data_IF_353286777329
#
_entry.id   IF_353286777329
#
_cell.length_a   1.000
_cell.length_b   1.000
_cell.length_c   1.000
_cell.angle_alpha   90.00
_cell.angle_beta   90.00
_cell.angle_gamma   90.00
#
_symmetry.space_group_name_H-M   'P 1'
#
loop_
_entity.id
_entity.type
_entity.pdbx_description
1 polymer ?
#
# COMPACT_ATOMS: atom_id res chain seq x y z
N UNK A 1 -12.83 -23.89 1.40
CA UNK A 1 -13.75 -24.22 2.75
C UNK A 1 -13.53 -24.07 3.81
N UNK A 2 -14.77 -22.79 4.54
CA UNK A 2 -13.93 -22.45 5.34
C UNK A 2 -13.83 -23.45 6.60
N UNK A 3 -12.92 -22.82 7.13
CA UNK A 3 -12.77 -24.52 8.33
C UNK A 3 -13.31 -23.62 9.66
N UNK A 4 -14.44 -24.33 9.92
CA UNK A 4 -15.27 -24.23 11.51
C UNK A 4 -14.76 -23.93 12.93
N UNK A 5 -13.64 -24.84 12.86
CA UNK A 5 -12.23 -24.51 14.29
C UNK A 5 -11.64 -23.20 14.01
N UNK A 6 -10.81 -23.42 12.85
CA UNK A 6 -9.84 -21.84 12.65
C UNK A 6 -11.48 -20.68 12.88
N UNK A 7 -12.51 -20.61 12.43
CA UNK A 7 -12.99 -19.69 12.93
C UNK A 7 -13.61 -18.79 13.99
N UNK A 8 -13.84 -20.33 14.93
CA UNK A 8 -14.10 -20.21 16.48
C UNK A 8 -13.11 -19.57 17.45
N UNK A 9 -12.17 -20.12 16.94
CA UNK A 9 -10.46 -20.00 17.60
C UNK A 9 -10.12 -18.59 17.30
N UNK A 10 -10.47 -18.01 16.22
CA UNK A 10 -10.19 -16.30 15.84
C UNK A 10 -11.18 -15.78 15.97
N UNK A 11 -12.32 -16.02 16.52
CA UNK A 11 -13.53 -15.03 17.39
C UNK A 11 -13.04 -15.05 18.12
N UNK A 12 -12.57 -15.62 19.13
CA UNK A 12 -12.04 -15.12 20.78
C UNK A 12 -10.90 -14.48 20.71
N UNK A 13 -9.71 -14.71 20.05
CA UNK A 13 -8.57 -13.48 19.72
C UNK A 13 -9.06 -12.26 19.36
N UNK A 14 -10.05 -12.40 18.77
CA UNK A 14 -10.59 -10.43 18.04
C UNK A 14 -11.98 -10.10 18.60
N UNK A 15 -12.30 -10.79 19.74
CA UNK A 15 -13.97 -10.41 20.44
C UNK A 15 -14.68 -10.61 19.15
N UNK A 16 -14.90 -12.05 18.38
CA UNK A 16 -15.79 -11.95 17.52
C UNK A 16 -15.96 -11.31 16.30
N UNK A 17 -14.45 -9.90 16.08
CA UNK A 17 -14.37 -9.72 14.65
C UNK A 17 -13.92 -10.30 13.92
N UNK A 18 -14.32 -11.31 13.27
CA UNK A 18 -13.85 -12.07 11.90
C UNK A 18 -15.08 -11.92 11.19
N UNK A 19 -14.64 -11.16 9.75
CA UNK A 19 -15.69 -11.82 8.76
C UNK A 19 -15.21 -12.89 7.75
N UNK A 20 -15.95 -13.29 7.46
CA UNK A 20 -16.11 -14.87 6.53
C UNK A 20 -16.52 -14.29 5.59
N UNK A 21 -15.74 -14.45 3.86
CA UNK A 21 -16.49 -14.19 2.40
C UNK A 21 -15.92 -12.87 2.69
N UNK A 22 -15.35 -11.96 3.33
CA UNK A 22 -15.45 -10.38 2.82
C UNK A 22 -14.94 -10.28 1.44
N UNK A 23 -15.64 -9.08 0.20
CA UNK A 23 -14.97 -9.11 -0.49
C UNK A 23 -14.54 -7.95 -0.90
N UNK A 24 -13.24 -8.67 -1.16
CA UNK A 24 -11.96 -7.30 -1.34
C UNK A 24 -12.31 -6.21 -2.16
N UNK A 25 -12.82 -6.34 -2.62
CA UNK A 25 -13.39 -4.65 -3.78
C UNK A 25 -13.62 -3.89 -2.29
N UNK A 26 -13.97 -3.97 -1.55
CA UNK A 26 -14.60 -2.90 -0.25
C UNK A 26 -13.26 -2.54 0.41
N UNK A 27 -11.88 -2.92 0.34
CA UNK A 27 -10.54 -2.98 0.83
C UNK A 27 -9.77 -2.56 0.02
N UNK A 28 -10.00 -2.21 -1.18
CA UNK A 28 -9.05 -2.19 -2.37
C UNK A 28 -9.71 -0.85 -2.99
N UNK A 29 -8.35 0.17 -3.40
CA UNK A 29 -8.70 1.18 -3.63
C UNK A 29 -9.09 1.18 -5.81
N UNK A 30 -9.28 -0.06 -5.73
CA UNK A 30 -9.52 -0.37 -7.62
C UNK A 30 -10.82 -0.59 -7.61
N UNK A 31 -11.35 -0.63 -6.31
CA UNK A 31 -12.71 -1.65 -5.93
C UNK A 31 -12.79 -2.66 -6.67
N UNK A 32 -11.71 -3.72 -6.83
CA UNK A 32 -11.58 -4.92 -7.25
C UNK A 32 -11.47 -6.09 -6.30
N UNK A 33 -11.50 -7.09 -6.28
CA UNK A 33 -11.26 -8.37 -5.43
C UNK A 33 -11.98 -9.23 -5.11
N UNK A 34 -11.82 -10.41 -5.04
CA UNK A 34 -13.01 -11.80 -4.32
C UNK A 34 -12.93 -11.43 -3.02
N UNK A 35 -13.26 -12.76 -2.39
CA UNK A 35 -14.09 -13.23 -0.69
C UNK A 35 -12.82 -13.22 -0.26
N UNK A 36 -12.17 -12.86 0.89
CA UNK A 36 -11.22 -13.44 1.86
C UNK A 36 -11.73 -14.44 2.79
N UNK A 37 -11.20 -15.30 2.72
CA UNK A 37 -11.98 -16.47 3.77
C UNK A 37 -11.92 -15.95 5.10
N UNK A 38 -10.89 -15.54 5.65
CA UNK A 38 -11.24 -14.63 7.20
C UNK A 38 -10.47 -13.00 7.05
N UNK A 39 -11.49 -12.29 7.05
CA UNK A 39 -11.07 -10.76 7.21
C UNK A 39 -11.13 -10.55 8.73
N UNK A 40 -10.13 -10.08 9.13
CA UNK A 40 -10.14 -9.39 10.24
C UNK A 40 -9.12 -8.29 10.48
N UNK A 41 -9.54 -7.14 11.46
CA UNK A 41 -8.90 -5.60 11.83
C UNK A 41 -8.69 -5.65 12.92
N UNK A 42 -7.71 -5.91 13.49
CA UNK A 42 -6.80 -6.15 15.20
C UNK A 42 -6.99 -4.19 15.57
N UNK A 43 -7.53 -4.41 16.49
CA UNK A 43 -7.86 -3.34 17.75
C UNK A 43 -6.54 -3.51 18.86
N UNK A 44 -5.26 -2.96 17.87
CA UNK A 44 -4.09 -2.75 18.87
C UNK A 44 -3.36 -4.11 18.48
N UNK A 45 -2.28 -3.89 19.60
CA UNK A 45 -0.74 -5.09 19.13
C UNK A 45 -1.04 -5.98 19.57
N UNK A 46 -1.94 -6.31 20.87
CA UNK A 46 -2.06 -7.90 21.29
C UNK A 46 -2.93 -8.12 20.04
N UNK A 47 -3.64 -7.88 20.12
CA UNK A 47 -4.77 -8.63 18.76
C UNK A 47 -3.71 -9.02 17.53
N UNK A 48 -3.16 -8.09 17.13
CA UNK A 48 -1.98 -8.34 15.91
C UNK A 48 -1.13 -9.70 16.08
N UNK A 49 -0.55 -9.26 17.10
CA UNK A 49 0.21 -10.29 17.57
C UNK A 49 -0.23 -11.97 18.01
N UNK A 50 -1.29 -11.87 18.41
CA UNK A 50 -2.40 -13.21 18.19
C UNK A 50 -2.89 -13.66 17.18
N UNK A 51 -3.69 -12.97 16.33
CA UNK A 51 -3.28 -13.65 15.04
C UNK A 51 -2.74 -13.94 14.68
N UNK A 52 -0.84 -13.26 14.34
CA UNK A 52 -0.34 -13.71 13.31
C UNK A 52 0.56 -14.99 14.07
N UNK A 53 0.66 -15.12 15.60
CA UNK A 53 1.52 -16.19 16.00
C UNK A 53 0.68 -17.19 16.07
N UNK A 54 -0.89 -16.79 16.08
CA UNK A 54 -2.05 -18.29 15.68
C UNK A 54 -2.08 -18.43 14.54
N UNK A 55 -2.25 -17.35 13.03
CA UNK A 55 -1.88 -17.95 11.88
C UNK A 55 -0.26 -19.21 11.78
N UNK A 56 0.80 -18.66 11.87
CA UNK A 56 1.95 -19.13 12.12
C UNK A 56 1.58 -20.75 12.78
N UNK A 57 1.28 -20.92 14.33
CA UNK A 57 0.81 -22.28 14.90
C UNK A 57 -0.34 -23.44 14.17
N UNK A 58 -1.34 -22.29 13.45
CA UNK A 58 -1.62 -23.39 12.81
C UNK A 58 -1.86 -23.68 10.97
N UNK A 59 -0.34 -22.82 10.80
CA UNK A 59 -0.04 -23.02 9.01
C UNK A 59 -1.11 -22.31 8.44
N UNK A 60 -2.06 -21.39 8.84
CA UNK A 60 -3.21 -20.83 8.42
C UNK A 60 -2.54 -19.71 7.68
N UNK A 61 -2.60 -19.78 5.93
CA UNK A 61 -1.63 -18.45 5.16
C UNK A 61 -2.48 -17.18 5.65
N UNK A 62 -1.02 -16.20 5.50
CA UNK A 62 -1.45 -14.66 6.21
C UNK A 62 -1.46 -13.96 5.15
N UNK A 63 -1.96 -12.84 4.83
CA UNK A 63 -2.03 -11.71 4.04
C UNK A 63 -2.11 -11.07 4.86
N UNK A 64 -1.44 -9.73 5.11
CA UNK A 64 -1.27 -8.43 5.63
C UNK A 64 -1.67 -7.01 4.48
N UNK A 65 -2.69 -6.32 4.94
CA UNK A 65 -2.31 -5.22 4.28
C UNK A 65 -2.77 -3.96 4.58
N UNK A 66 -2.49 -3.08 4.33
CA UNK A 66 -3.12 -1.59 4.85
C UNK A 66 -4.44 -1.28 4.14
N UNK A 67 -4.36 0.21 3.24
CA UNK A 67 -5.35 0.45 3.06
C UNK A 67 -5.58 0.17 1.13
N UNK A 68 -5.47 -1.10 0.80
CA UNK A 68 -5.31 -1.39 -0.90
C UNK A 68 -4.57 -1.02 -1.52
N UNK A 69 -4.41 0.40 -1.17
CA UNK A 69 -3.87 1.28 -2.40
C UNK A 69 -2.88 1.00 -3.32
N UNK A 70 -2.83 -0.22 -3.49
CA UNK A 70 -1.77 -0.89 -4.26
C UNK A 70 -1.46 -2.18 -4.54
N UNK A 71 -2.85 -2.79 -4.44
CA UNK A 71 -3.24 -4.27 -4.49
C UNK A 71 -4.25 -4.25 -6.20
N UNK A 72 -4.09 -5.68 -6.31
CA UNK A 72 -5.05 -5.87 -7.34
C UNK A 72 -5.06 -7.61 -6.75
N UNK A 73 -6.57 -7.57 -6.22
CA UNK A 73 -6.75 -8.78 -5.58
C UNK A 73 -7.44 -9.69 -6.93
N UNK A 74 -7.18 -10.65 -6.78
CA UNK A 74 -7.71 -11.89 -7.81
C UNK A 74 -9.46 -12.10 -7.47
N UNK A 75 -10.54 -12.27 -8.83
CA UNK A 75 -12.13 -12.63 -8.18
C UNK A 75 -11.60 -14.00 -7.53
N UNK A 76 -10.66 -14.71 -7.54
CA UNK A 76 -11.25 -16.05 -6.96
C UNK A 76 -10.95 -15.54 -4.92
N UNK A 77 -10.27 -14.33 -5.08
CA UNK A 77 -10.09 -13.72 -3.44
C UNK A 77 -8.67 -14.43 -3.06
N UNK A 78 -8.75 -14.18 -2.00
CA UNK A 78 -7.73 -14.59 -0.84
C UNK A 78 -7.84 -15.95 0.14
N UNK A 79 -7.02 -17.05 0.46
CA UNK A 79 -7.37 -18.27 0.99
C UNK A 79 -6.31 -17.86 2.38
N UNK A 80 -7.14 -18.11 3.15
CA UNK A 80 -6.77 -17.74 4.64
C UNK A 80 -7.05 -16.59 5.06
N UNK A 81 -6.09 -16.20 6.04
CA UNK A 81 -6.47 -15.03 6.79
C UNK A 81 -6.11 -13.25 5.80
N UNK A 82 -6.46 -12.72 5.58
CA UNK A 82 -6.71 -11.12 5.50
C UNK A 82 -6.75 -10.16 6.94
N UNK A 83 -5.83 -9.89 7.20
CA UNK A 83 -5.19 -9.08 8.57
C UNK A 83 -5.05 -7.50 7.91
N UNK A 84 -6.18 -6.75 7.68
CA UNK A 84 -5.88 -5.34 7.90
C UNK A 84 -5.28 -4.52 9.01
N UNK A 85 -4.48 -4.08 9.02
CA UNK A 85 -3.45 -2.98 9.97
C UNK A 85 -4.46 -1.83 9.78
N UNK A 86 -5.51 -0.84 10.09
CA UNK A 86 -6.14 -0.31 9.65
C UNK A 86 -6.55 0.64 11.12
N UNK A 87 -7.25 1.38 11.55
CA UNK A 87 -7.98 2.44 12.55
C UNK A 87 -7.44 2.45 13.82
N UNK A 88 -7.34 0.66 14.04
CA UNK A 88 -6.83 0.08 15.43
C UNK A 88 -5.48 0.29 15.54
N UNK A 89 -4.67 0.44 15.00
CA UNK A 89 -3.21 0.77 14.87
C UNK A 89 -2.76 2.21 14.12
N UNK A 90 -3.53 2.84 14.49
CA UNK A 90 -3.02 4.44 13.52
C UNK A 90 -3.11 5.82 14.48
N UNK A 91 -2.50 5.21 15.70
CA UNK A 91 -1.53 6.46 16.47
C UNK A 91 -0.69 7.36 15.76
N UNK A 92 -0.50 8.70 15.77
CA UNK A 92 0.70 9.13 15.61
C UNK A 92 0.92 10.31 16.45
N UNK A 93 2.13 10.22 17.05
CA UNK A 93 2.50 11.22 18.20
C UNK A 93 3.99 11.78 17.25
N UNK A 94 4.53 12.94 18.44
CA UNK A 94 5.58 13.89 18.12
C UNK A 94 6.39 13.53 19.68
N UNK A 95 7.34 12.97 18.95
CA UNK A 95 8.57 12.65 20.31
C UNK A 95 9.51 13.78 19.95
N UNK A 96 9.94 14.98 20.46
CA UNK A 96 10.82 15.75 20.20
C UNK A 96 11.35 16.12 18.62
N UNK A 97 11.86 16.30 17.81
CA UNK A 97 11.76 15.95 16.37
C UNK A 97 11.87 15.15 15.88
N UNK A 98 11.14 14.16 16.20
CA UNK A 98 10.39 12.37 15.61
C UNK A 98 9.23 12.81 15.78
N UNK A 99 8.54 12.08 14.51
CA UNK A 99 7.31 11.48 14.13
C UNK A 99 7.17 10.22 14.38
N UNK A 100 6.60 9.67 15.05
CA UNK A 100 6.25 8.37 15.61
C UNK A 100 4.91 7.98 15.14
N UNK A 101 4.70 6.99 14.15
CA UNK A 101 3.21 6.11 13.46
C UNK A 101 2.76 5.37 13.35
N UNK A 102 2.09 4.67 13.87
CA UNK A 102 1.65 2.81 13.71
C UNK A 102 0.92 2.65 12.38
N UNK A 103 1.31 1.70 11.95
CA UNK A 103 1.18 1.08 11.00
C UNK A 103 0.03 1.07 10.04
N UNK A 104 -1.08 1.52 11.07
CA UNK A 104 -2.06 1.68 9.67
C UNK A 104 -2.90 3.38 10.03
N UNK A 105 -1.74 4.14 10.53
CA UNK A 105 -1.89 5.50 9.92
C UNK A 105 -2.00 6.22 9.00
N UNK A 106 -2.71 6.51 8.76
CA UNK A 106 -2.58 7.37 6.80
C UNK A 106 -1.69 8.38 6.80
N UNK A 107 -0.79 8.37 5.63
CA UNK A 107 0.20 9.00 5.11
C UNK A 107 0.22 10.43 5.52
N UNK A 108 -1.75 10.95 4.99
CA UNK A 108 -1.97 12.44 5.25
C UNK A 108 -1.75 12.75 6.19
N UNK A 109 -2.50 11.86 7.55
CA UNK A 109 -2.50 11.98 9.07
C UNK A 109 -1.09 11.94 9.30
N UNK A 110 -0.07 11.39 9.15
CA UNK A 110 1.41 11.75 9.70
C UNK A 110 1.95 12.87 8.63
N UNK A 111 1.79 13.58 7.66
CA UNK A 111 2.35 14.33 7.21
C UNK A 111 1.71 15.78 7.90
N UNK A 112 0.21 15.36 8.18
CA UNK A 112 -0.78 17.05 8.99
C UNK A 112 0.29 16.81 10.27
N UNK A 113 0.64 15.74 11.08
CA UNK A 113 1.14 15.70 12.76
C UNK A 113 2.51 16.43 12.43
N UNK A 114 3.07 16.10 11.34
CA UNK A 114 4.44 16.52 11.61
C UNK A 114 4.36 18.07 11.24
N UNK A 115 3.84 18.68 10.11
CA UNK A 115 3.15 20.02 10.47
C UNK A 115 2.53 20.86 11.25
N UNK A 116 1.93 20.18 11.90
CA UNK A 116 1.22 20.80 13.51
C UNK A 116 2.11 20.91 14.20
N UNK A 117 3.35 20.10 14.16
CA UNK A 117 4.90 20.51 15.41
C UNK A 117 5.89 21.06 14.41
N UNK A 118 5.80 21.58 13.07
CA UNK A 118 7.16 22.56 12.36
C UNK A 118 7.77 21.55 12.58
N UNK A 119 7.24 20.29 12.06
CA UNK A 119 8.93 19.10 11.15
C UNK A 119 8.21 19.24 9.82
N UNK A 120 9.27 19.71 9.13
CA UNK A 120 9.51 19.50 7.92
C UNK A 120 9.80 17.92 7.23
N UNK A 121 9.76 17.55 6.18
CA UNK A 121 10.27 16.17 5.74
C UNK A 121 9.38 15.12 5.04
N UNK A 122 8.04 15.19 5.66
CA UNK A 122 6.66 13.93 5.31
C UNK A 122 6.21 15.35 4.30
N UNK A 123 6.12 16.20 3.83
CA UNK A 123 5.34 16.58 2.81
C UNK A 123 4.77 15.74 1.70
N UNK A 124 5.76 15.29 1.15
CA UNK A 124 5.29 14.63 -0.44
C UNK A 124 4.69 13.31 -0.05
N UNK A 125 4.55 13.09 1.25
CA UNK A 125 3.69 11.66 1.47
C UNK A 125 2.20 12.46 2.00
N UNK A 126 1.74 13.62 1.91
CA UNK A 126 0.21 14.33 2.00
C UNK A 126 -0.78 13.63 0.88
N UNK A 127 -0.29 13.63 -0.57
CA UNK A 127 -1.40 13.20 -1.72
C UNK A 127 -0.99 11.63 -1.76
N UNK A 128 0.06 11.03 -0.90
CA UNK A 128 -0.23 9.33 -1.08
C UNK A 128 -1.13 8.57 -0.91
N UNK A 129 -1.83 7.84 -1.17
CA UNK A 129 -2.89 7.04 -0.55
C UNK A 129 -2.37 5.44 0.50
N UNK A 130 -2.42 5.41 1.29
CA UNK A 130 -1.91 4.37 2.15
C UNK A 130 -2.00 4.44 3.31
N UNK A 131 -1.43 3.49 3.78
CA UNK A 131 -0.89 3.30 5.48
C UNK A 131 0.57 3.66 5.27
N UNK A 132 1.40 4.11 6.68
CA UNK A 132 2.63 3.97 6.97
C UNK A 132 3.24 2.51 6.87
N UNK A 133 2.60 1.62 7.12
CA UNK A 133 3.25 0.28 7.21
C UNK A 133 3.61 -0.21 5.54
N UNK A 134 2.38 0.07 4.82
CA UNK A 134 2.46 -0.23 3.10
C UNK A 134 3.54 1.03 2.52
N UNK A 135 3.60 1.86 3.08
CA UNK A 135 4.68 3.21 2.87
C UNK A 135 6.03 2.85 2.83
N UNK A 136 6.36 2.10 3.88
CA UNK A 136 7.56 1.41 4.74
C UNK A 136 8.08 0.33 3.63
N UNK A 137 7.31 -0.32 3.46
CA UNK A 137 7.29 -2.12 2.54
C UNK A 137 7.28 -1.62 1.31
N UNK A 138 6.96 -0.47 0.64
CA UNK A 138 6.52 -0.45 -0.21
C UNK A 138 8.05 0.49 -1.04
N UNK A 139 8.57 1.63 0.02
CA UNK A 139 9.88 2.95 0.42
C UNK A 139 8.74 3.46 -0.64
N UNK A 140 7.27 3.79 -0.30
CA UNK A 140 6.49 4.85 -0.87
C UNK A 140 7.15 6.26 -1.20
N UNK A 141 7.35 7.15 -2.59
CA UNK A 141 7.67 7.98 -2.34
C UNK A 141 6.83 9.02 -4.05
N UNK A 142 7.01 10.19 -3.63
CA UNK A 142 6.66 11.28 -4.94
C UNK A 142 7.48 12.52 -4.39
N UNK A 143 7.43 13.23 -5.77
CA UNK A 143 7.96 14.67 -5.64
C UNK A 143 9.93 14.78 -5.13
N UNK A 144 10.65 13.55 -5.35
CA UNK A 144 11.94 13.86 -5.37
C UNK A 144 11.96 13.08 -3.60
N UNK A 145 11.06 12.71 -3.36
CA UNK A 145 11.63 12.05 -1.78
C UNK A 145 10.47 10.50 -1.63
N UNK A 146 11.07 9.60 -0.48
CA UNK A 146 10.71 8.66 -0.46
C UNK A 146 10.91 8.37 1.24
N UNK A 147 9.80 7.73 1.80
CA UNK A 147 9.73 7.31 2.97
C UNK A 147 10.68 6.95 3.85
N UNK A 148 11.60 5.93 3.16
CA UNK A 148 13.10 5.64 3.52
C UNK A 148 14.31 6.30 4.03
N UNK A 149 13.86 7.65 3.34
CA UNK A 149 15.41 8.53 3.46
C UNK A 149 14.80 9.11 4.97
N UNK A 150 13.75 9.06 5.39
CA UNK A 150 13.30 10.08 6.90
C UNK A 150 13.28 8.27 7.94
N UNK A 151 12.94 7.18 7.36
CA UNK A 151 13.20 6.08 8.30
C UNK A 151 14.35 5.97 9.52
N UNK A 152 14.02 6.33 10.47
CA UNK A 152 15.10 6.05 11.47
C UNK A 152 14.99 4.53 12.52
N UNK A 153 13.79 4.20 12.68
CA UNK A 153 13.61 3.12 13.39
C UNK A 153 12.24 2.19 12.72
N UNK A 154 12.06 1.45 12.70
CA UNK A 154 11.13 0.27 12.68
C UNK A 154 10.86 -0.68 13.50
N UNK A 155 9.51 -0.50 14.42
CA UNK A 155 9.56 -1.47 15.13
C UNK A 155 8.43 -2.65 14.23
N UNK A 156 8.93 -3.65 14.19
CA UNK A 156 8.57 -5.01 13.86
C UNK A 156 7.82 -5.89 14.25
N UNK A 157 6.80 -6.92 13.67
CA UNK A 157 6.13 -8.29 14.32
C UNK A 157 6.96 -9.64 13.06
N UNK A 158 7.35 -10.51 14.07
CA UNK A 158 8.32 -11.45 13.33
C UNK A 158 6.78 -12.53 13.19
N UNK A 159 6.38 -13.76 12.92
CA UNK A 159 5.51 -14.74 12.65
C UNK A 159 5.57 -15.75 14.20
N UNK A 160 6.36 -15.39 14.77
CA UNK A 160 5.97 -16.12 16.16
C UNK A 160 5.40 -15.18 17.41
N UNK A 161 5.21 -14.04 16.48
CA UNK A 161 4.33 -13.02 17.81
C UNK A 161 5.58 -11.59 18.51
N UNK A 162 6.82 -12.10 18.48
CA UNK A 162 7.74 -11.36 18.70
C UNK A 162 8.28 -9.61 18.17
N UNK A 163 8.09 -9.04 18.79
CA UNK A 163 8.17 -7.59 18.71
C UNK A 163 9.83 -7.24 18.57
N UNK A 164 10.24 -6.41 17.41
CA UNK A 164 11.88 -6.20 17.72
C UNK A 164 11.89 -4.78 16.86
N UNK A 165 13.04 -4.27 17.16
CA UNK A 165 13.27 -3.09 16.46
C UNK A 165 14.35 -3.23 15.51
N UNK A 166 14.25 -2.44 14.00
CA UNK A 166 15.18 -2.30 13.42
C UNK A 166 15.40 -0.80 12.68
N UNK A 167 17.19 -0.65 12.76
CA UNK A 167 17.27 0.41 11.89
C UNK A 167 16.72 0.98 10.57
N UNK A 168 16.65 2.34 9.87
CA UNK A 168 16.26 2.89 8.18
C UNK A 168 17.57 1.74 7.92
N UNK A 169 18.44 2.17 8.25
CA UNK A 169 19.51 1.62 7.26
C UNK A 169 19.56 -0.08 7.22
N UNK A 170 19.51 -0.42 8.19
CA UNK A 170 19.39 -2.23 8.17
C UNK A 170 18.26 -2.55 7.46
N UNK A 171 17.60 -1.52 6.97
CA UNK A 171 16.01 -2.15 5.92
C UNK A 171 16.40 -2.01 4.25
N UNK A 172 17.82 -1.32 4.02
CA UNK A 172 18.29 -1.52 2.60
C UNK A 172 17.37 -0.60 1.59
N UNK A 173 16.52 0.50 1.88
CA UNK A 173 15.84 0.99 0.98
C UNK A 173 16.55 1.12 -0.40
N UNK A 174 15.47 0.92 -1.36
CA UNK A 174 15.65 1.09 -2.77
C UNK A 174 14.69 1.40 -3.66
N UNK A 175 14.75 2.03 -5.10
CA UNK A 175 13.52 2.81 -5.32
C UNK A 175 12.57 1.26 -5.43
N UNK A 176 11.49 1.59 -4.71
CA UNK A 176 9.85 0.83 -4.60
C UNK A 176 10.27 -0.23 -3.68
N UNK A 177 11.04 -0.55 -2.78
CA UNK A 177 11.86 -1.84 -2.73
C UNK A 177 12.21 -1.16 -1.45
N UNK A 178 12.50 -2.49 -0.64
CA UNK A 178 13.35 -2.26 1.06
C UNK A 178 13.45 -4.19 1.31
N UNK A 179 14.06 -4.95 1.98
CA UNK A 179 14.38 -6.05 2.46
C UNK A 179 13.04 -6.97 2.72
N UNK A 180 12.25 -5.53 3.50
CA UNK A 180 11.18 -6.34 4.50
C UNK A 180 9.88 -7.03 3.19
N UNK A 181 10.01 -6.79 2.02
CA UNK A 181 9.11 -7.02 0.95
C UNK A 181 9.35 -8.57 1.31
N UNK A 182 10.72 -9.34 1.46
CA UNK A 182 10.73 -10.85 1.45
C UNK A 182 11.02 -11.34 2.52
N UNK A 183 10.83 -10.40 3.53
CA UNK A 183 10.83 -10.74 5.03
C UNK A 183 9.54 -11.37 5.57
N UNK A 184 9.49 -12.28 6.91
CA UNK A 184 8.63 -12.69 7.40
C UNK A 184 8.06 -11.76 8.50
N UNK A 185 8.24 -10.52 7.97
CA UNK A 185 7.64 -9.58 9.14
C UNK A 185 7.02 -8.31 8.92
N UNK A 186 6.21 -8.26 9.76
CA UNK A 186 5.33 -6.71 9.54
C UNK A 186 5.76 -5.33 10.17
N UNK A 187 5.82 -4.92 8.95
CA UNK A 187 5.82 -3.01 10.09
C UNK A 187 4.58 -2.89 11.12
N UNK A 188 5.00 -2.47 12.78
CA UNK A 188 3.72 -2.60 13.59
C UNK A 188 3.55 -0.62 13.61
N UNK A 189 4.89 -0.14 13.95
CA UNK A 189 5.49 1.32 14.44
C UNK A 189 6.46 1.93 13.51
N UNK A 190 6.69 3.29 12.77
CA UNK A 190 7.25 3.39 12.31
C UNK A 190 7.57 5.11 13.12
N UNK A 191 9.50 5.08 13.13
CA UNK A 191 9.79 6.42 13.76
C UNK A 191 10.64 7.21 12.39
N UNK A 192 9.87 8.52 12.15
CA UNK A 192 10.58 9.50 11.11
C UNK A 192 11.64 10.64 12.10
N UNK A 193 13.02 10.81 11.19
CA UNK A 193 13.76 11.48 11.88
C UNK A 193 13.36 12.99 10.52
N UNK A 194 12.60 13.79 11.23
CA UNK A 194 12.02 14.61 10.96
C UNK A 194 12.98 16.11 11.25
N UNK A 195 13.10 17.56 10.64
CA UNK A 195 13.46 18.12 11.36
C UNK A 195 12.89 19.76 11.25
N UNK A 196 13.56 20.68 12.03
CA UNK A 196 12.61 21.75 12.51
C UNK A 196 12.18 22.98 11.23
N UNK A 197 11.50 22.98 10.97
CA UNK A 197 10.54 23.94 9.42
C UNK A 197 9.84 24.78 9.92
N UNK A 198 9.51 26.32 9.06
CA UNK A 198 8.22 27.08 9.54
C UNK A 198 7.02 26.22 8.98
N UNK A 199 5.59 26.20 9.59
CA UNK A 199 4.60 25.80 9.17
C UNK A 199 4.20 25.99 8.15
N UNK A 200 3.83 27.51 7.95
CA UNK A 200 3.97 27.84 6.76
C UNK A 200 4.46 27.05 5.51
N UNK A 201 5.96 27.39 5.68
CA UNK A 201 6.14 26.57 4.12
C UNK A 201 5.87 25.02 4.40
N UNK A 202 5.42 24.32 5.12
CA UNK A 202 5.14 22.86 5.24
C UNK A 202 4.18 23.10 4.30
N UNK A 203 3.01 23.42 4.97
CA UNK A 203 1.32 23.47 4.50
C UNK A 203 1.38 24.08 3.15
N UNK A 204 1.86 25.40 2.40
CA UNK A 204 2.41 25.39 1.29
C UNK A 204 2.60 24.30 0.64
N UNK A 205 4.04 23.67 0.71
CA UNK A 205 4.25 22.81 -0.06
C UNK A 205 3.91 21.31 -0.13
N UNK A 206 2.86 20.97 1.30
CA UNK A 206 1.45 19.98 1.08
C UNK A 206 0.84 20.99 0.01
N UNK A 207 -0.04 21.03 -0.19
CA UNK A 207 -0.83 21.89 -0.92
C UNK A 207 -0.53 21.94 -2.09
N UNK A 208 0.47 22.45 -3.05
CA UNK A 208 1.46 22.45 -3.90
C UNK A 208 1.95 20.84 -4.56
N UNK A 209 1.28 19.80 -3.85
CA UNK A 209 1.79 18.62 -3.74
C UNK A 209 0.69 17.69 -4.12
N UNK A 210 -0.38 18.30 -3.40
CA UNK A 210 -2.02 17.51 -3.43
C UNK A 210 -2.55 18.33 -4.67
N UNK A 211 -2.58 19.42 -4.62
CA UNK A 211 -2.87 20.04 -6.26
C UNK A 211 -2.49 19.69 -7.25
N UNK A 212 -0.76 19.67 -7.82
CA UNK A 212 -0.48 18.98 -8.93
C UNK A 212 -0.76 17.41 -8.97
N UNK A 213 -1.29 16.83 -7.90
CA UNK A 213 -1.65 15.43 -8.15
C UNK A 213 -3.42 15.16 -8.31
N UNK A 214 -3.87 16.32 -8.05
CA UNK A 214 -5.13 16.58 -8.98
C UNK A 214 -5.29 17.07 -10.30
N UNK A 215 -4.82 17.73 -10.33
CA UNK A 215 -4.76 17.69 -11.75
C UNK A 215 -3.63 16.89 -12.74
N UNK A 216 -2.96 15.92 -12.28
CA UNK A 216 -2.29 15.06 -12.94
C UNK A 216 -2.76 13.47 -13.25
N UNK A 217 -3.56 13.03 -12.24
CA UNK A 217 -3.71 11.78 -11.61
C UNK A 217 -5.29 11.55 -11.99
N UNK A 218 -5.89 10.57 -12.24
CA UNK A 218 -7.68 10.58 -12.19
C UNK A 218 -8.18 9.86 -10.71
N UNK A 219 -7.78 10.62 -10.02
CA UNK A 219 -8.04 10.57 -8.45
C UNK A 219 -9.61 10.13 -8.57
N UNK A 220 -10.45 10.80 -9.15
CA UNK A 220 -11.81 10.31 -9.34
C UNK A 220 -12.54 9.15 -9.59
N UNK A 221 -11.66 8.77 -9.64
CA UNK A 221 -11.94 6.83 -10.67
C UNK A 221 -11.51 6.17 -9.68
N UNK A 222 -11.83 4.69 -9.29
CA UNK A 222 -11.03 3.90 -8.82
C UNK A 222 -9.82 3.45 -9.46
N UNK A 223 -8.59 3.10 -8.53
CA UNK A 223 -7.77 3.03 -9.36
C UNK A 223 -6.57 2.48 -7.80
N UNK A 224 -5.47 1.79 -8.30
CA UNK A 224 -4.10 1.57 -7.34
C UNK A 224 -3.06 2.13 -7.62
N UNK A 225 -3.14 3.60 -7.96
CA UNK A 225 -1.36 4.17 -8.69
C UNK A 225 -1.29 4.03 -9.60
N UNK A 226 0.43 4.17 -9.68
CA UNK A 226 1.06 3.69 -10.97
C UNK A 226 1.19 2.40 -11.15
N UNK A 227 0.52 1.98 -12.17
CA UNK A 227 0.75 0.42 -12.29
C UNK A 227 2.29 -0.08 -12.50
N UNK A 228 3.20 0.88 -13.26
CA UNK A 228 4.18 0.33 -13.63
C UNK A 228 5.91 0.96 -12.98
N UNK A 229 6.80 0.27 -12.44
CA UNK A 229 7.92 1.36 -12.03
C UNK A 229 8.42 1.71 -13.06
N UNK A 230 9.03 3.18 -12.85
CA UNK A 230 9.65 3.93 -13.83
C UNK A 230 11.05 2.80 -14.34
N UNK A 231 11.04 2.59 -15.22
CA UNK A 231 12.02 2.34 -15.97
C UNK A 231 13.78 3.36 -15.87
N UNK A 232 14.78 2.74 -15.71
CA UNK A 232 16.18 3.87 -15.91
C UNK A 232 16.19 4.87 -16.80
N UNK A 233 16.69 6.29 -16.20
CA UNK A 233 16.18 6.93 -17.77
C UNK A 233 15.17 7.52 -17.84
N UNK A 234 14.26 7.26 -17.62
CA UNK A 234 13.00 7.06 -18.26
C UNK A 234 11.14 7.28 -17.33
N UNK A 235 10.07 7.56 -17.61
CA UNK A 235 8.96 6.80 -17.47
C UNK A 235 8.25 6.06 -17.92
N UNK A 236 7.69 5.23 -17.32
CA UNK A 236 6.51 4.20 -17.46
C UNK A 236 5.84 4.81 -18.00
N UNK A 237 4.84 5.73 -17.37
CA UNK A 237 3.95 6.87 -17.82
C UNK A 237 4.32 7.55 -19.78
N UNK A 238 5.02 8.06 -19.69
CA UNK A 238 5.97 8.27 -21.08
C UNK A 238 6.07 7.24 -22.24
N UNK A 239 6.43 5.96 -22.00
CA UNK A 239 6.34 5.02 -22.94
C UNK A 239 4.81 4.75 -23.49
N UNK A 240 3.74 4.44 -22.26
CA UNK A 240 2.83 3.92 -22.46
C UNK A 240 2.21 5.39 -23.77
N UNK A 241 2.26 6.27 -23.42
CA UNK A 241 1.27 7.27 -23.81
C UNK A 241 2.41 7.30 -25.40
N UNK A 242 3.36 7.25 -26.01
CA UNK A 242 3.89 7.21 -27.10
C UNK A 242 3.85 5.59 -27.96
N UNK A 243 3.46 4.96 -26.64
CA UNK A 243 2.78 3.82 -27.62
C UNK A 243 1.27 3.82 -28.08
N UNK A 244 0.45 4.96 -27.67
CA UNK A 244 -0.87 5.05 -28.17
C UNK A 244 -1.72 4.24 -27.04
N UNK A 245 -1.23 4.11 -25.98
CA UNK A 245 -2.23 3.13 -25.32
C UNK A 245 -3.44 3.76 -24.58
N UNK A 246 -3.10 5.11 -24.46
CA UNK A 246 -4.05 5.83 -23.61
C UNK A 246 -5.94 5.49 -23.78
N UNK A 247 -6.51 5.70 -22.84
CA UNK A 247 -7.38 5.33 -23.32
C UNK A 247 -8.30 3.78 -23.74
N UNK A 248 -7.43 3.10 -23.85
CA UNK A 248 -7.20 1.16 -24.46
C UNK A 248 -7.86 1.18 -23.16
N UNK A 249 -9.47 -0.22 -23.53
CA UNK A 249 -10.46 -1.15 -22.60
C UNK A 249 -10.36 -1.96 -22.58
N UNK A 250 -10.49 -3.08 -21.81
CA UNK A 250 -10.84 -4.24 -21.84
C UNK A 250 -12.19 -4.75 -20.45
N UNK A 251 -13.16 -5.33 -20.60
CA UNK A 251 -14.16 -4.78 -19.84
C UNK A 251 -14.53 -3.54 -19.13
N UNK A 252 -14.18 -3.25 -18.11
CA UNK A 252 -14.75 -1.86 -17.34
C UNK A 252 -13.46 -1.46 -16.97
N UNK A 253 -12.28 -2.26 -17.39
CA UNK A 253 -11.10 -1.35 -16.95
C UNK A 253 -10.55 -0.56 -18.10
N UNK A 254 -9.92 0.39 -17.60
CA UNK A 254 -9.39 1.63 -19.03
C UNK A 254 -8.17 2.17 -18.48
N UNK A 255 -7.02 2.40 -19.45
CA UNK A 255 -5.40 2.68 -19.17
C UNK A 255 -6.41 4.32 -19.39
N UNK A 256 -5.67 5.06 -18.28
CA UNK A 256 -6.20 6.48 -17.80
C UNK A 256 -5.93 7.25 -19.05
N UNK A 257 -7.05 8.05 -19.82
CA UNK A 257 -6.86 9.32 -20.83
C UNK A 257 -5.76 10.41 -20.16
N UNK A 258 -5.76 10.65 -18.57
CA UNK A 258 -5.26 11.86 -17.68
C UNK A 258 -3.73 11.24 -17.76
N UNK A 259 -3.54 10.06 -17.03
CA UNK A 259 -2.37 9.63 -16.66
C UNK A 259 -2.16 7.92 -17.04
N UNK A 260 -1.30 7.93 -18.53
CA UNK A 260 -0.85 6.83 -19.46
C UNK A 260 -0.72 5.57 -18.15
N UNK A 261 0.34 5.92 -16.88
CA UNK A 261 0.61 4.52 -16.22
C UNK A 261 -0.51 4.19 -15.28
N UNK A 262 -1.62 4.46 -15.60
CA UNK A 262 -2.91 5.03 -14.64
C UNK A 262 -3.83 3.96 -14.80
N UNK A 263 -4.71 2.71 -14.73
CA UNK A 263 -5.35 1.60 -14.85
C UNK A 263 -6.80 2.53 -14.44
N UNK A 264 -7.66 2.98 -14.51
CA UNK A 264 -8.91 3.26 -14.20
C UNK A 264 -10.24 1.81 -14.36
N UNK A 265 -10.67 1.55 -12.65
CA UNK A 265 -12.07 0.92 -12.66
C UNK A 265 -13.71 2.45 -13.13
N UNK A 266 -13.70 1.74 -14.22
CA UNK A 266 -15.43 2.52 -14.84
C UNK A 266 -16.49 2.10 -14.23
N UNK A 267 -16.28 1.02 -13.89
CA UNK A 267 -18.00 0.76 -12.88
C UNK A 267 -17.45 -0.58 -12.08
N UNK A 268 -17.22 -1.45 -13.09
CA UNK A 268 -17.36 -3.11 -12.76
C UNK A 268 -16.44 -4.24 -13.08
N UNK A 269 -14.67 -3.34 -13.30
CA UNK A 269 -13.59 -3.89 -13.63
C UNK A 269 -13.43 -5.41 -12.95
N UNK A 270 -12.89 -5.91 -13.50
CA UNK A 270 -12.08 -7.37 -13.07
C UNK A 270 -10.75 -7.47 -12.53
N UNK A 271 -10.45 -8.27 -11.83
CA UNK A 271 -8.87 -8.63 -12.22
C UNK A 271 -8.30 -8.78 -13.41
N UNK A 272 -9.44 -9.81 -14.12
CA UNK A 272 -9.21 -10.41 -15.11
C UNK A 272 -8.73 -9.13 -16.16
N UNK A 273 -9.52 -8.16 -15.83
CA UNK A 273 -9.68 -7.30 -17.31
C UNK A 273 -8.39 -6.16 -17.14
N UNK A 274 -7.67 -6.17 -15.46
CA UNK A 274 -6.74 -5.25 -15.15
C UNK A 274 -5.46 -5.59 -15.58
N UNK A 275 -5.52 -7.00 -15.58
CA UNK A 275 -4.47 -8.22 -15.90
C UNK A 275 -4.22 -8.19 -17.34
N UNK A 276 -5.14 -8.46 -18.63
CA UNK A 276 -5.50 -8.31 -19.96
C UNK A 276 -4.56 -6.88 -19.93
N UNK A 277 -5.07 -5.88 -19.84
CA UNK A 277 -4.16 -4.26 -19.79
C UNK A 277 -2.97 -4.84 -19.70
N UNK A 278 -2.60 -4.95 -18.34
CA UNK A 278 -1.38 -5.03 -17.89
C UNK A 278 -0.44 -5.95 -19.08
N UNK A 279 -1.02 -6.83 -19.18
CA UNK A 279 -0.03 -7.91 -20.35
C UNK A 279 -0.27 -6.98 -21.68
N UNK A 280 -1.15 -6.34 -22.23
CA UNK A 280 -1.10 -5.83 -23.62
C UNK A 280 -0.22 -4.59 -23.44
N UNK A 281 -0.37 -3.79 -22.38
CA UNK A 281 1.01 -2.94 -21.63
C UNK A 281 2.11 -3.68 -22.26
N UNK A 282 2.77 -4.01 -21.63
CA UNK A 282 4.18 -4.81 -21.48
C UNK A 282 4.63 -5.45 -23.01
N UNK A 283 3.79 -6.17 -23.54
CA UNK A 283 3.94 -6.16 -25.44
C UNK A 283 4.10 -5.29 -26.02
N UNK A 284 3.23 -4.63 -25.56
CA UNK A 284 3.34 -2.95 -26.72
C UNK A 284 4.60 -2.08 -26.63
N UNK A 285 4.82 -1.97 -24.86
CA UNK A 285 5.62 -1.43 -24.93
C UNK A 285 7.28 -1.74 -24.98
N UNK A 286 7.26 -3.33 -25.00
CA UNK A 286 8.98 -4.23 -25.34
C UNK A 286 8.39 -4.24 -26.59
N UNK A 287 7.48 -4.22 -27.58
CA UNK A 287 8.00 -4.54 -29.04
C UNK A 287 8.12 -3.00 -29.57
N UNK A 288 7.93 -1.74 -28.85
CA UNK A 288 7.71 -0.73 -29.53
C UNK A 288 8.98 0.20 -28.93
N UNK A 289 9.55 -0.46 -28.10
CA UNK A 289 10.60 0.61 -26.70
C UNK A 289 11.68 -0.38 -26.77
N UNK A 290 11.92 -1.28 -27.20
CA UNK A 290 12.77 -2.35 -26.12
C UNK A 290 12.90 -2.28 -25.01
N UNK A 291 11.62 -2.08 -24.13
CA UNK A 291 11.74 -1.69 -22.51
C UNK A 291 10.92 -2.59 -21.97
N UNK A 292 11.52 -3.90 -21.02
CA UNK A 292 10.49 -4.47 -20.24
C UNK A 292 10.16 -3.49 -19.05
N UNK A 293 9.17 -3.50 -18.80
CA UNK A 293 8.08 -2.69 -18.08
C UNK A 293 8.05 -4.33 -16.47
N UNK A 294 8.14 -3.32 -15.47
CA UNK A 294 8.25 -3.87 -13.93
C UNK A 294 7.19 -3.31 -13.46
N UNK A 295 6.24 -4.51 -12.03
CA UNK A 295 5.09 -4.12 -12.34
C UNK A 295 5.44 -3.15 -10.75
N UNK A 296 4.58 -2.19 -10.00
CA UNK A 296 4.68 -1.35 -8.96
C UNK A 296 3.46 -1.99 -8.08
N UNK A 297 2.49 -2.42 -8.80
CA UNK A 297 1.12 -3.19 -8.03
C UNK A 297 1.51 -4.43 -7.74
N UNK A 298 1.15 -4.94 -6.58
CA UNK A 298 0.91 -6.41 -6.25
C UNK A 298 -0.14 -7.08 -5.98
N UNK A 299 -0.31 -8.24 -7.13
CA UNK A 299 -1.26 -9.20 -7.35
C UNK A 299 -1.45 -9.65 -6.09
N UNK A 300 -2.60 -10.32 -5.74
CA UNK A 300 -2.56 -11.21 -4.74
C UNK A 300 -4.06 -11.87 -5.28
N UNK A 301 -3.86 -13.03 -4.73
CA UNK A 301 -4.87 -14.45 -4.43
C UNK A 301 -4.44 -15.21 -5.97
N UNK A 302 -5.12 -16.01 -6.14
CA UNK A 302 -5.21 -17.43 -7.15
C UNK A 302 -5.53 -16.31 -8.60
N UNK A 303 -4.01 -16.07 -9.58
CA UNK A 303 -4.16 -15.45 -10.53
C UNK A 303 -4.25 -16.25 -11.90
#
# INVERSE_FOLDING_TARGET
>A
MVDTLVYRELQKLVSGRVRIGEPMNKHTSWRIGGPADYFIEPQGRKELQSVVSFANRRKVPLTVIGNGSNLLVSEKGIRGIVLKIGSGLARVSVIEKDVVAEAGAKLSALAAAARDSGLGGLEFSAGIPGTVGGAVVMNAGANGSSVGTLVREVLLLNLEGRLFHRTGEALNFRYRSCDLQQEPAIVVEVRFACYPREKQLIQEEMERFVARRLSTQPLRLPNAGSVFRNPPGDSAGRLIEAAGLKGLRVGDAQISSLHANFIVNLGKATASDVLALIDKTRETVLARNGVELLLEVQIIGDV
#
